data_IF_316476285010
#
_entry.id   IF_316476285010
#
_cell.length_a   1.000
_cell.length_b   1.000
_cell.length_c   1.000
_cell.angle_alpha   90.00
_cell.angle_beta   90.00
_cell.angle_gamma   90.00
#
_symmetry.space_group_name_H-M   'P 1'
#
loop_
_entity.id
_entity.type
_entity.pdbx_description
1 polymer ?
#
# COMPACT_ATOMS: atom_id res chain seq x y z
N UNK A 1 -2.54 4.54 19.33
CA UNK A 1 -3.17 4.39 18.34
C UNK A 1 -2.86 3.85 17.65
N UNK A 2 -2.89 2.99 17.36
CA UNK A 2 -2.67 2.44 16.05
C UNK A 2 -3.38 2.97 15.40
N UNK A 3 -3.01 3.20 14.18
CA UNK A 3 -3.71 3.46 13.48
C UNK A 3 -3.62 2.53 12.49
N UNK A 4 -4.85 1.35 12.13
CA UNK A 4 -4.68 0.51 11.45
C UNK A 4 -5.00 0.79 10.21
N UNK A 5 -5.34 1.62 9.48
CA UNK A 5 -6.05 2.21 8.00
C UNK A 5 -5.42 2.41 7.20
N UNK A 6 -5.98 1.81 6.35
CA UNK A 6 -5.81 1.56 4.86
C UNK A 6 -5.19 2.71 4.40
N UNK A 7 -5.55 3.86 4.52
CA UNK A 7 -5.28 4.88 4.21
C UNK A 7 -3.90 5.87 4.80
N UNK A 8 -3.73 5.10 5.44
CA UNK A 8 -2.51 5.81 6.68
C UNK A 8 -0.86 5.04 5.97
N UNK A 9 -1.79 3.68 5.93
CA UNK A 9 -0.71 2.65 5.35
C UNK A 9 -0.05 3.02 3.77
N UNK A 10 -1.15 3.37 3.27
CA UNK A 10 -0.88 3.71 1.39
C UNK A 10 -0.04 5.01 1.43
N UNK A 11 -0.30 5.80 2.50
CA UNK A 11 0.66 7.82 2.81
C UNK A 11 1.65 6.97 2.84
N UNK A 12 1.75 6.05 3.72
CA UNK A 12 3.49 5.49 4.20
C UNK A 12 4.27 4.94 3.17
N UNK A 13 3.71 4.07 2.56
CA UNK A 13 4.08 3.78 1.60
C UNK A 13 4.53 4.45 -0.02
N UNK A 14 3.82 5.39 0.01
CA UNK A 14 4.01 6.46 -0.86
C UNK A 14 5.19 7.65 -0.87
N UNK A 15 5.29 7.69 0.68
CA UNK A 15 6.67 8.34 0.91
C UNK A 15 7.86 7.41 0.79
N UNK A 16 7.99 6.18 0.23
CA UNK A 16 8.95 5.47 0.65
C UNK A 16 9.09 5.23 -0.60
N UNK A 17 8.10 4.76 -1.19
CA UNK A 17 7.94 4.47 -3.11
C UNK A 17 7.05 4.89 -3.66
N UNK A 18 7.08 5.67 -3.96
CA UNK A 18 5.83 6.09 -4.95
C UNK A 18 5.39 5.39 -6.22
N UNK A 19 6.32 5.45 -7.11
CA UNK A 19 5.86 4.64 -7.90
C UNK A 19 5.13 3.05 -7.46
N UNK A 20 5.69 2.43 -6.85
CA UNK A 20 5.16 1.24 -6.07
C UNK A 20 3.59 1.32 -5.54
N UNK A 21 3.51 1.89 -4.83
CA UNK A 21 2.65 2.53 -4.15
C UNK A 21 1.61 3.10 -5.10
N UNK A 22 1.36 3.67 -6.33
CA UNK A 22 0.91 4.26 -7.17
C UNK A 22 0.26 3.03 -8.08
N UNK A 23 1.13 2.08 -8.07
CA UNK A 23 0.82 0.97 -9.27
C UNK A 23 -0.19 0.11 -8.22
N UNK A 24 0.15 -0.01 -7.19
CA UNK A 24 -1.19 -0.95 -6.58
C UNK A 24 -2.12 -0.17 -6.21
N UNK A 25 -2.38 1.01 -5.97
CA UNK A 25 -3.61 1.85 -5.90
C UNK A 25 -4.26 1.58 -7.20
N UNK A 26 -4.10 1.52 -8.18
CA UNK A 26 -3.91 1.38 -9.69
C UNK A 26 -4.65 0.24 -10.07
N UNK A 27 -4.10 -1.06 -9.16
CA UNK A 27 -4.16 -2.38 -9.35
C UNK A 27 -5.49 -2.62 -8.47
N UNK A 28 -5.76 -1.81 -7.64
CA UNK A 28 -6.94 -2.03 -6.73
C UNK A 28 -8.28 -1.28 -7.17
N UNK A 29 -8.52 -0.37 -7.88
CA UNK A 29 -9.36 0.53 -8.58
C UNK A 29 -9.42 -0.48 -9.60
N UNK A 30 -8.86 -1.22 -10.42
CA UNK A 30 -8.88 -1.84 -11.45
C UNK A 30 -9.14 -3.35 -11.37
N UNK A 31 -9.36 -3.74 -10.16
CA UNK A 31 -9.85 -4.84 -9.41
C UNK A 31 -8.53 -6.18 -10.01
N UNK A 32 -7.81 -5.68 -10.66
CA UNK A 32 -6.64 -6.75 -10.45
C UNK A 32 -6.12 -7.02 -9.02
N UNK A 33 -5.94 -6.60 -7.83
CA UNK A 33 -5.93 -7.44 -6.85
C UNK A 33 -6.91 -6.85 -5.71
N UNK A 34 -6.92 -7.58 -4.96
CA UNK A 34 -8.25 -7.42 -3.56
C UNK A 34 -7.74 -5.95 -2.76
N UNK A 35 -8.71 -6.12 -1.88
CA UNK A 35 -8.60 -4.77 -0.88
C UNK A 35 -7.19 -5.67 -0.11
N UNK A 36 -7.17 -6.91 0.36
CA UNK A 36 -6.53 -7.76 1.09
C UNK A 36 -5.24 -7.55 0.46
N UNK A 37 -4.83 -7.79 -0.73
CA UNK A 37 -3.78 -8.07 -1.90
C UNK A 37 -2.67 -7.06 -1.11
N UNK A 38 -3.65 -5.61 -1.98
CA UNK A 38 -3.08 -4.12 -1.83
C UNK A 38 -2.49 -4.12 -0.11
N UNK A 39 -3.64 -4.16 0.71
CA UNK A 39 -2.61 -4.07 2.54
C UNK A 39 -1.51 -5.19 2.34
N UNK A 40 -1.54 -5.84 2.01
CA UNK A 40 -0.58 -6.93 2.51
C UNK A 40 1.10 -6.76 1.62
N UNK A 41 0.44 -5.90 0.20
CA UNK A 41 1.74 -5.62 -0.71
C UNK A 41 2.37 -3.96 -0.35
N UNK A 42 1.44 -3.10 0.43
CA UNK A 42 1.47 -1.88 1.21
C UNK A 42 2.94 -2.54 2.45
N UNK A 43 1.82 -3.26 3.13
CA UNK A 43 2.76 -3.58 4.46
C UNK A 43 4.53 -4.45 3.45
N UNK A 44 4.75 -5.03 3.00
CA UNK A 44 6.19 -5.19 2.14
C UNK A 44 6.54 -3.71 1.95
N UNK A 45 6.39 -2.75 1.19
CA UNK A 45 6.56 -1.53 0.88
C UNK A 45 7.30 -0.97 2.27
N UNK A 46 6.22 -0.89 3.08
CA UNK A 46 6.81 -0.51 4.37
C UNK A 46 8.36 -1.21 5.06
N UNK A 47 8.01 -2.49 5.24
CA UNK A 47 8.70 -3.45 6.10
C UNK A 47 10.14 -3.05 5.32
N UNK A 48 10.04 -3.22 3.72
CA UNK A 48 11.11 -3.45 2.80
C UNK A 48 12.04 -2.07 3.11
N UNK A 49 11.92 -1.33 3.13
CA UNK A 49 12.41 -0.15 3.44
C UNK A 49 13.31 0.13 4.97
N UNK A 50 12.95 -0.85 5.72
CA UNK A 50 13.91 -1.03 6.73
C UNK A 50 14.68 -2.38 6.90
#
# INVERSE_FOLDING_TARGET
MKCDSLIELYYTALAIDRCTALELYDDLIDGVITAKEFRERLEMVVNDDN
#
